data_IF_174985354785
#
_entry.id   IF_174985354785
#
_cell.length_a   1.000
_cell.length_b   1.000
_cell.length_c   1.000
_cell.angle_alpha   90.00
_cell.angle_beta   90.00
_cell.angle_gamma   90.00
#
_symmetry.space_group_name_H-M   'P 1'
#
loop_
_entity.id
_entity.type
_entity.pdbx_description
1 polymer ?
#
# COMPACT_ATOMS: atom_id res chain seq x y z
N UNK A 1 21.44 -1.49 23.88
CA UNK A 1 20.21 -1.64 23.57
C UNK A 1 19.09 -0.62 23.29
N UNK A 2 19.13 0.26 24.70
CA UNK A 2 18.43 1.40 24.79
C UNK A 2 18.70 2.56 24.04
N UNK A 3 20.54 2.87 23.52
CA UNK A 3 20.55 3.53 22.43
C UNK A 3 20.41 3.13 21.50
N UNK A 4 20.15 2.55 21.05
CA UNK A 4 19.89 2.17 19.63
C UNK A 4 18.23 2.39 19.85
N UNK A 5 17.81 2.19 20.26
CA UNK A 5 15.83 2.47 20.55
C UNK A 5 16.34 4.10 20.73
N UNK A 6 16.72 5.13 21.72
CA UNK A 6 17.04 6.56 21.27
C UNK A 6 17.10 7.17 20.11
N UNK A 7 18.54 6.33 19.51
CA UNK A 7 18.53 7.07 18.08
C UNK A 7 17.62 6.86 17.10
N UNK A 8 17.13 5.76 17.05
CA UNK A 8 16.23 5.29 16.40
C UNK A 8 15.35 6.01 15.93
N UNK A 9 14.29 5.95 17.85
CA UNK A 9 13.42 6.99 17.52
C UNK A 9 13.68 8.71 17.39
N UNK A 10 14.77 9.14 17.73
CA UNK A 10 15.14 10.43 17.23
C UNK A 10 15.27 10.66 16.04
N UNK A 11 15.57 9.88 15.06
CA UNK A 11 15.94 9.62 13.88
C UNK A 11 14.18 9.87 13.22
N UNK A 12 13.39 9.64 13.57
CA UNK A 12 12.14 9.21 12.98
C UNK A 12 11.83 10.58 13.70
N UNK A 13 11.71 11.14 14.92
CA UNK A 13 11.02 12.44 14.97
C UNK A 13 11.41 13.93 14.39
N UNK A 14 13.25 13.44 14.27
CA UNK A 14 13.48 14.72 13.17
C UNK A 14 13.35 14.51 11.75
N UNK A 15 13.96 13.23 11.35
CA UNK A 15 13.71 12.96 9.30
C UNK A 15 12.30 12.58 8.79
N UNK A 16 11.74 11.49 9.56
CA UNK A 16 10.29 11.09 8.80
C UNK A 16 9.04 11.07 9.38
N UNK A 17 8.57 11.95 10.72
CA UNK A 17 7.12 11.79 11.12
C UNK A 17 7.16 13.56 10.86
N UNK A 18 7.86 15.04 10.40
CA UNK A 18 7.45 16.07 10.30
C UNK A 18 6.79 16.54 9.48
N UNK A 19 6.00 16.94 9.37
CA UNK A 19 4.75 17.15 8.09
C UNK A 19 3.81 16.00 7.92
N UNK A 20 4.19 15.27 8.21
CA UNK A 20 3.26 14.19 8.46
C UNK A 20 2.58 13.64 9.20
N UNK A 21 2.96 14.12 10.93
CA UNK A 21 2.27 13.67 11.93
C UNK A 21 2.99 14.79 13.41
N UNK A 22 2.13 15.15 13.52
CA UNK A 22 2.94 16.03 14.52
C UNK A 22 2.87 15.30 16.00
N UNK A 23 1.76 14.51 15.84
CA UNK A 23 1.72 13.62 17.30
C UNK A 23 2.65 12.57 17.36
N UNK A 24 3.30 12.07 16.30
CA UNK A 24 4.04 10.81 15.61
C UNK A 24 5.52 11.80 16.21
N UNK A 25 5.80 12.57 15.94
CA UNK A 25 7.37 13.34 16.49
C UNK A 25 6.90 13.71 17.51
N UNK A 26 5.47 14.38 18.65
CA UNK A 26 5.68 14.07 19.91
C UNK A 26 6.10 12.58 20.66
N UNK A 27 5.29 11.89 20.45
CA UNK A 27 5.57 10.42 20.72
C UNK A 27 6.86 10.17 20.44
N UNK A 28 7.68 10.05 19.31
CA UNK A 28 8.67 9.43 19.29
C UNK A 28 10.21 10.17 19.76
N UNK A 29 9.77 11.63 20.01
CA UNK A 29 10.70 12.74 21.00
C UNK A 29 10.69 12.39 22.41
N UNK A 30 9.11 11.77 22.55
CA UNK A 30 9.43 11.65 24.25
C UNK A 30 9.79 10.57 24.70
N UNK A 31 9.81 9.31 23.47
CA UNK A 31 11.12 8.36 23.41
C UNK A 31 12.49 8.16 23.20
N UNK A 32 12.63 9.59 22.61
CA UNK A 32 14.18 9.73 23.02
C UNK A 32 14.53 10.28 23.71
N UNK A 33 13.80 10.76 24.60
CA UNK A 33 14.36 11.42 25.84
C UNK A 33 14.01 10.29 27.55
N UNK A 34 12.96 9.32 27.14
CA UNK A 34 12.69 8.27 28.40
C UNK A 34 13.62 6.98 28.19
N UNK A 35 14.15 6.57 29.49
CA UNK A 35 15.30 5.54 29.41
C UNK A 35 14.24 4.51 30.22
N UNK A 36 12.88 5.01 30.68
CA UNK A 36 12.07 3.55 30.75
C UNK A 36 11.02 3.03 29.92
N UNK A 37 11.21 3.67 28.93
CA UNK A 37 10.00 3.69 28.00
C UNK A 37 11.27 2.50 26.80
N UNK A 38 12.69 3.53 26.85
CA UNK A 38 13.24 2.63 26.07
C UNK A 38 13.91 1.27 26.49
N UNK A 39 13.90 1.21 27.93
CA UNK A 39 13.74 -0.14 28.40
C UNK A 39 12.92 -1.37 27.87
N UNK A 40 11.40 -0.77 28.05
CA UNK A 40 10.50 -1.61 27.10
C UNK A 40 10.32 -1.66 26.23
N UNK A 41 11.09 -1.00 25.06
CA UNK A 41 10.76 -1.09 23.48
C UNK A 41 12.03 -1.84 23.50
N UNK A 42 13.65 -1.84 24.02
CA UNK A 42 14.58 -2.23 23.48
C UNK A 42 14.11 -4.40 23.97
N UNK A 43 12.92 -4.85 24.00
CA UNK A 43 12.43 -5.97 24.77
C UNK A 43 11.77 -6.87 23.62
N UNK A 44 11.60 -5.74 22.33
CA UNK A 44 11.54 -5.53 20.87
C UNK A 44 12.50 -5.88 19.97
N UNK A 45 12.55 -7.20 19.26
CA UNK A 45 13.57 -7.52 18.18
C UNK A 45 13.60 -6.17 17.13
N UNK A 46 15.39 -5.71 17.06
CA UNK A 46 14.97 -4.88 16.49
C UNK A 46 14.72 -4.09 15.38
N UNK A 47 14.37 -5.29 14.02
CA UNK A 47 13.05 -5.24 12.83
C UNK A 47 12.23 -5.12 13.52
N UNK A 48 11.30 -5.14 14.61
CA UNK A 48 10.28 -5.15 15.07
C UNK A 48 9.93 -3.92 15.93
N UNK A 49 10.76 -3.31 16.19
CA UNK A 49 10.63 -2.10 17.42
C UNK A 49 10.62 -0.67 16.36
N UNK A 50 10.29 -0.95 15.01
CA UNK A 50 10.41 1.03 14.20
C UNK A 50 9.12 1.42 14.47
N UNK A 51 9.07 2.69 14.68
CA UNK A 51 8.12 3.54 15.46
C UNK A 51 6.80 3.55 14.97
N UNK A 52 6.74 3.24 13.65
CA UNK A 52 5.38 2.72 13.12
C UNK A 52 4.80 1.84 13.14
N UNK A 53 5.78 0.38 13.95
CA UNK A 53 5.14 -0.74 13.74
C UNK A 53 4.58 -0.75 15.69
N UNK A 54 5.50 0.53 16.37
CA UNK A 54 5.17 0.38 17.82
C UNK A 54 3.67 1.42 17.75
N UNK A 55 3.61 2.20 17.22
CA UNK A 55 2.66 3.47 17.39
C UNK A 55 1.49 2.86 16.68
N UNK A 56 1.48 1.97 15.72
CA UNK A 56 0.03 1.31 15.27
C UNK A 56 -0.37 0.55 16.45
N UNK A 57 0.82 -0.43 16.83
CA UNK A 57 0.04 -1.34 18.27
C UNK A 57 -0.36 -0.99 19.21
N UNK A 58 0.26 -0.12 19.83
CA UNK A 58 -0.13 1.07 20.98
C UNK A 58 -1.58 1.97 20.24
N UNK A 59 -1.67 1.93 19.26
CA UNK A 59 -3.53 2.57 18.93
C UNK A 59 -4.14 1.34 18.61
N UNK A 60 -3.69 0.42 17.62
CA UNK A 60 -4.75 -0.63 17.70
C UNK A 60 -5.16 -0.79 19.47
N UNK A 61 -4.02 -1.40 20.59
CA UNK A 61 -4.33 -1.92 22.02
C UNK A 61 -5.53 -0.36 22.24
N UNK A 62 -5.62 0.51 22.01
CA UNK A 62 -6.35 1.60 22.36
C UNK A 62 -6.24 2.87 22.67
N UNK A 63 -4.89 2.91 22.66
CA UNK A 63 -3.96 4.73 23.64
C UNK A 63 -4.93 5.12 23.21
N UNK A 64 -5.73 5.85 21.80
CA UNK A 64 -5.99 6.59 21.38
C UNK A 64 -4.97 8.08 21.26
N UNK A 65 -5.55 9.38 20.66
CA UNK A 65 -4.62 10.58 19.83
C UNK A 65 -4.36 11.17 20.95
N UNK A 66 -3.58 10.64 21.91
CA UNK A 66 -3.33 11.55 23.06
C UNK A 66 -1.51 12.03 23.22
N UNK A 67 -1.82 12.88 23.97
CA UNK A 67 0.14 13.29 24.07
C UNK A 67 1.36 12.54 24.80
N UNK A 68 2.33 12.36 24.83
CA UNK A 68 3.59 11.32 25.10
C UNK A 68 2.91 11.43 26.79
N UNK A 69 3.00 12.00 27.57
CA UNK A 69 2.88 11.41 29.01
C UNK A 69 1.61 10.47 29.44
N UNK A 70 0.52 10.76 28.51
CA UNK A 70 -0.76 9.83 28.44
C UNK A 70 -0.16 7.93 28.11
N UNK A 71 0.40 8.52 26.59
CA UNK A 71 0.87 7.43 25.69
C UNK A 71 2.08 6.70 26.81
N UNK A 72 2.88 7.37 27.53
CA UNK A 72 4.05 6.92 28.21
C UNK A 72 3.21 5.82 29.09
N UNK A 73 2.46 6.75 29.81
CA UNK A 73 1.50 6.07 31.09
C UNK A 73 1.11 4.27 30.50
N UNK A 74 0.44 4.47 29.33
CA UNK A 74 -0.10 3.60 28.44
C UNK A 74 0.82 2.03 28.03
N UNK A 75 2.30 2.72 27.24
CA UNK A 75 3.03 1.76 27.24
C UNK A 75 3.58 1.24 28.79
N UNK A 76 3.66 1.72 29.56
CA UNK A 76 4.51 1.13 31.12
C UNK A 76 3.47 0.24 31.44
N UNK A 77 2.07 0.65 31.94
CA UNK A 77 0.96 -0.09 32.09
C UNK A 77 0.72 -1.91 31.12
N UNK A 78 0.91 -1.31 30.12
CA UNK A 78 0.60 -2.80 29.10
C UNK A 78 2.27 -3.24 28.48
N UNK A 79 3.61 -3.21 29.16
CA UNK A 79 4.31 -3.66 28.54
C UNK A 79 4.68 -5.02 27.50
N UNK A 80 4.17 -5.82 28.56
CA UNK A 80 3.85 -7.41 28.70
C UNK A 80 3.45 -7.49 26.69
N UNK A 81 2.15 -7.02 26.74
CA UNK A 81 1.03 -7.11 26.32
C UNK A 81 1.69 -6.39 24.23
N UNK A 82 2.12 -5.28 24.26
CA UNK A 82 2.78 -4.47 22.91
C UNK A 82 4.12 -4.98 23.11
N UNK A 83 4.79 -5.46 23.66
CA UNK A 83 5.99 -6.98 23.51
C UNK A 83 6.21 -7.61 22.15
N UNK A 84 4.38 -8.48 23.14
CA UNK A 84 4.13 -9.54 22.25
C UNK A 84 3.05 -8.83 20.86
N UNK A 85 2.78 -8.36 20.76
CA UNK A 85 1.98 -7.71 19.27
C UNK A 85 2.99 -7.67 18.34
N UNK A 86 4.13 -6.50 19.10
CA UNK A 86 5.17 -6.04 18.19
C UNK A 86 5.95 -7.43 17.53
N UNK A 87 5.96 -8.77 18.13
CA UNK A 87 6.77 -9.63 17.70
C UNK A 87 6.05 -10.14 16.87
N UNK A 88 4.56 -10.23 16.78
CA UNK A 88 3.58 -11.25 16.15
C UNK A 88 3.22 -10.24 14.45
N UNK A 89 3.47 -8.61 14.78
CA UNK A 89 2.87 -8.16 13.21
C UNK A 89 3.71 -7.31 12.03
N UNK A 90 3.63 -7.31 10.90
CA UNK A 90 4.51 -6.46 9.97
C UNK A 90 3.83 -5.54 9.68
N UNK A 91 4.43 -4.17 9.30
CA UNK A 91 4.09 -3.37 8.81
C UNK A 91 3.82 -3.28 7.39
N UNK A 92 1.86 -3.46 7.33
CA UNK A 92 1.29 -3.43 5.65
C UNK A 92 1.35 -2.32 5.05
N UNK A 93 1.41 -1.87 4.15
CA UNK A 93 0.42 -0.83 3.46
C UNK A 93 -0.30 -1.26 2.43
N UNK A 94 -1.92 -1.07 3.53
CA UNK A 94 -2.75 -1.12 2.43
C UNK A 94 -4.02 -0.08 2.44
N UNK A 95 -3.37 0.58 1.16
CA UNK A 95 -3.90 2.23 0.38
C UNK A 95 -4.59 1.81 -0.84
N UNK A 96 -6.25 2.48 -0.65
CA UNK A 96 -7.11 2.30 -1.69
C UNK A 96 -6.78 3.06 -3.13
N UNK A 97 -5.99 4.01 -2.67
CA UNK A 97 -5.73 5.24 -3.54
C UNK A 97 -4.29 5.00 -3.98
N UNK A 98 -3.87 4.01 -4.14
CA UNK A 98 -2.59 3.39 -5.15
C UNK A 98 -3.55 3.19 -6.38
N UNK A 99 -5.29 2.58 -6.07
CA UNK A 99 -5.90 2.32 -7.58
C UNK A 99 -6.05 3.83 -8.46
N UNK A 100 -5.48 4.83 -7.75
CA UNK A 100 -5.97 5.76 -8.73
C UNK A 100 -4.83 6.07 -9.82
N UNK A 101 -3.54 5.91 -9.57
CA UNK A 101 -2.88 5.36 -10.99
C UNK A 101 -2.65 4.12 -11.53
N UNK A 102 -3.56 2.94 -11.15
CA UNK A 102 -3.69 1.80 -11.96
C UNK A 102 -4.89 2.21 -12.44
N UNK A 103 -5.67 2.74 -12.34
CA UNK A 103 -7.11 2.78 -13.03
C UNK A 103 -6.92 3.24 -14.44
N UNK A 104 -6.31 4.38 -15.23
CA UNK A 104 -5.60 4.32 -16.61
C UNK A 104 -5.29 2.55 -17.13
N UNK A 105 -4.40 2.37 -16.52
CA UNK A 105 -3.67 1.15 -16.92
C UNK A 105 -4.57 0.16 -16.82
N UNK A 106 -5.48 -0.13 -15.93
CA UNK A 106 -6.64 -1.38 -15.98
C UNK A 106 -7.25 -0.99 -16.94
N UNK A 107 -7.87 0.41 -17.48
CA UNK A 107 -8.81 0.44 -18.55
C UNK A 107 -8.22 -0.21 -20.14
N UNK A 108 -7.19 0.10 -20.29
CA UNK A 108 -6.16 -0.61 -21.69
C UNK A 108 -6.82 -2.10 -21.71
N UNK A 109 -7.30 -2.96 -20.34
CA UNK A 109 -7.68 -3.91 -20.72
C UNK A 109 -9.15 -4.23 -21.13
N UNK A 110 -9.17 -5.03 -22.09
CA UNK A 110 -10.70 -5.21 -22.85
C UNK A 110 -11.75 -6.36 -21.47
N UNK A 111 -12.54 -6.32 -22.01
CA UNK A 111 -13.66 -7.16 -21.36
C UNK A 111 -13.69 -7.48 -19.82
N UNK A 112 -13.95 -8.67 -19.61
CA UNK A 112 -14.12 -8.66 -17.83
C UNK A 112 -12.76 -8.98 -17.51
N UNK A 113 -12.57 -8.71 -16.22
CA UNK A 113 -10.62 -9.35 -15.62
C UNK A 113 -11.24 -9.88 -14.08
N UNK A 114 -10.29 -11.00 -13.98
CA UNK A 114 -10.28 -11.74 -13.14
C UNK A 114 -8.86 -11.03 -12.21
N UNK A 115 -9.24 -10.32 -10.79
CA UNK A 115 -7.74 -9.28 -10.79
C UNK A 115 -7.04 -10.61 -9.17
N UNK A 116 -5.78 -10.46 -9.42
CA UNK A 116 -4.97 -11.07 -8.56
C UNK A 116 -3.97 -10.32 -7.84
N UNK A 117 -3.54 -10.05 -6.70
CA UNK A 117 -2.73 -8.74 -5.79
C UNK A 117 -1.71 -9.93 -5.71
N UNK A 118 -0.50 -9.69 -5.73
CA UNK A 118 0.00 -10.16 -4.66
C UNK A 118 1.17 -9.10 -3.62
N UNK A 119 0.91 -9.25 -2.70
CA UNK A 119 0.76 -8.70 -1.31
C UNK A 119 -0.22 -7.59 -1.02
N UNK A 120 -1.51 -8.16 -1.15
CA UNK A 120 -2.87 -8.19 -1.30
C UNK A 120 -3.21 -7.56 0.48
N UNK A 121 -2.20 -8.02 1.25
CA UNK A 121 -2.82 -7.37 2.77
C UNK A 121 -4.36 -7.88 3.39
N UNK A 122 -5.94 -6.63 3.27
CA UNK A 122 -6.42 -6.85 3.39
C UNK A 122 -7.59 -7.17 1.87
N UNK A 123 -6.29 -7.01 1.18
CA UNK A 123 -7.35 -6.80 -0.49
C UNK A 123 -7.64 -5.63 -0.50
N UNK A 124 -7.77 -4.41 -0.41
CA UNK A 124 -8.48 -2.91 -0.46
C UNK A 124 -7.87 -2.58 -1.67
N UNK A 125 -7.07 -2.56 -2.58
CA UNK A 125 -6.21 -2.68 -3.69
C UNK A 125 -7.36 -3.67 -4.78
N UNK A 126 -8.54 -4.23 -4.20
CA UNK A 126 -9.03 -5.50 -5.37
C UNK A 126 -10.34 -4.88 -5.88
N UNK A 127 -10.74 -3.73 -5.25
CA UNK A 127 -12.22 -3.13 -5.98
C UNK A 127 -11.59 -1.86 -6.72
N UNK A 128 -11.16 -2.31 -7.95
CA UNK A 128 -11.08 -0.56 -8.52
C UNK A 128 -12.58 -0.25 -9.20
N UNK A 129 -13.14 -1.36 -9.53
CA UNK A 129 -14.82 -1.08 -9.90
C UNK A 129 -15.96 -0.85 -8.58
N UNK A 130 -15.24 -0.43 -7.50
CA UNK A 130 -16.29 -0.30 -6.28
C UNK A 130 -15.79 0.77 -5.89
N UNK A 131 -14.89 1.97 -6.22
CA UNK A 131 -14.54 2.99 -5.66
C UNK A 131 -14.94 4.37 -6.61
N UNK A 132 -14.89 5.73 -6.36
CA UNK A 132 -15.21 6.81 -6.73
C UNK A 132 -13.65 7.28 -7.29
N UNK A 133 -13.86 7.72 -8.16
CA UNK A 133 -12.39 8.70 -8.63
C UNK A 133 -12.51 10.03 -8.87
N UNK A 134 -11.69 10.45 -8.57
CA UNK A 134 -11.47 12.17 -9.06
C UNK A 134 -10.41 12.64 -9.10
N UNK A 135 -9.67 12.62 -9.82
CA UNK A 135 -8.62 13.48 -10.65
C UNK A 135 -8.48 14.87 -11.16
N UNK A 136 -7.73 15.44 -9.89
CA UNK A 136 -7.71 17.24 -9.76
C UNK A 136 -6.22 17.38 -10.48
N UNK A 137 -6.50 18.53 -11.11
CA UNK A 137 -5.08 19.57 -11.67
C UNK A 137 -4.31 19.86 -10.28
N UNK A 138 -3.39 20.60 -10.82
CA UNK A 138 -2.93 21.44 -9.81
C UNK A 138 -3.39 22.61 -9.30
N UNK A 139 -4.11 23.18 -10.56
CA UNK A 139 -5.04 24.13 -9.95
C UNK A 139 -6.04 23.85 -9.03
N UNK A 140 -6.24 22.74 -8.44
CA UNK A 140 -7.88 22.27 -7.87
C UNK A 140 -8.97 21.87 -8.43
N UNK A 141 -9.05 22.42 -10.16
CA UNK A 141 -10.33 21.55 -10.76
C UNK A 141 -10.17 20.39 -10.90
N UNK A 142 -11.38 19.40 -11.23
CA UNK A 142 -11.84 17.97 -11.55
C UNK A 142 -11.45 17.86 -12.74
N UNK A 143 -10.47 17.83 -13.26
CA UNK A 143 -10.32 16.90 -14.71
C UNK A 143 -11.39 16.42 -15.33
N UNK A 144 -11.18 14.90 -14.23
CA UNK A 144 -11.83 13.66 -14.53
C UNK A 144 -12.54 13.27 -13.33
N UNK A 145 -13.85 12.53 -13.54
CA UNK A 145 -14.70 11.86 -12.46
C UNK A 145 -15.28 10.57 -13.24
N UNK A 146 -15.13 9.40 -12.30
CA UNK A 146 -15.83 8.31 -12.46
C UNK A 146 -16.25 7.76 -11.51
N UNK A 147 -17.56 6.76 -11.50
CA UNK A 147 -18.29 6.33 -10.52
C UNK A 147 -18.39 5.01 -10.47
N UNK A 148 -18.68 4.12 -9.77
CA UNK A 148 -18.76 2.38 -9.67
C UNK A 148 -20.52 2.67 -10.34
N UNK A 149 -20.42 1.32 -11.12
CA UNK A 149 -22.03 1.59 -12.14
C UNK A 149 -23.38 2.03 -11.46
N UNK A 150 -23.17 1.39 -9.71
CA UNK A 150 -24.27 1.42 -8.97
C UNK A 150 -24.69 2.46 -8.34
N UNK A 151 -23.63 3.46 -8.99
CA UNK A 151 -23.69 5.03 -8.24
C UNK A 151 -22.29 5.28 -7.60
N UNK A 152 -22.06 6.45 -6.56
CA UNK A 152 -20.59 7.24 -5.75
C UNK A 152 -20.61 5.88 -4.68
N UNK A 153 -19.30 5.93 -4.45
CA UNK A 153 -18.97 4.97 -3.53
C UNK A 153 -18.47 6.04 -2.29
N UNK A 154 -18.84 5.39 -1.10
CA UNK A 154 -17.88 6.08 -0.11
C UNK A 154 -16.31 5.84 0.52
N UNK A 155 -16.29 5.84 -0.63
CA UNK A 155 -14.30 5.51 -1.08
C UNK A 155 -14.28 6.32 -2.24
N UNK A 156 -13.49 7.77 -1.89
CA UNK A 156 -13.58 8.03 -2.75
C UNK A 156 -11.90 8.35 -3.08
N UNK A 157 -11.06 7.99 -4.22
CA UNK A 157 -9.95 8.22 -4.38
C UNK A 157 -9.50 9.36 -5.10
N UNK A 158 -9.21 10.34 -4.56
CA UNK A 158 -8.82 11.58 -4.41
C UNK A 158 -7.24 11.97 -5.33
N UNK A 159 -7.16 12.05 -6.41
CA UNK A 159 -5.35 11.91 -6.74
C UNK A 159 -5.17 13.27 -7.61
N UNK A 160 -4.11 14.11 -7.29
CA UNK A 160 -3.35 14.91 -8.34
C UNK A 160 -3.12 14.45 -9.81
N UNK A 161 -3.13 14.93 -10.87
CA UNK A 161 -2.54 14.63 -11.96
C UNK A 161 -2.43 16.03 -12.45
N UNK A 162 -1.04 15.49 -13.24
CA UNK A 162 0.18 16.33 -14.06
C UNK A 162 -0.34 16.07 -15.36
N UNK A 163 -0.16 16.94 -16.05
CA UNK A 163 -0.31 16.60 -17.86
C UNK A 163 -1.21 15.67 -18.08
N UNK A 164 -1.30 15.10 -19.55
CA UNK A 164 -2.74 14.76 -20.15
C UNK A 164 -3.17 13.44 -19.80
N UNK A 165 -4.26 13.70 -19.26
CA UNK A 165 -5.43 12.43 -19.24
C UNK A 165 -5.32 11.25 -20.39
N UNK A 166 -5.27 10.37 -20.39
CA UNK A 166 -5.76 8.91 -21.04
C UNK A 166 -7.56 8.77 -20.98
N UNK A 167 -7.64 8.20 -21.88
CA UNK A 167 -9.45 7.49 -21.64
C UNK A 167 -9.36 6.96 -20.22
N UNK A 168 -10.46 6.70 -19.90
CA UNK A 168 -10.68 5.82 -18.42
C UNK A 168 -11.85 4.76 -18.52
N UNK A 169 -12.07 3.96 -18.05
CA UNK A 169 -12.94 3.71 -17.85
C UNK A 169 -13.20 2.43 -16.58
N UNK A 170 -14.67 2.34 -15.80
CA UNK A 170 -14.63 1.05 -14.65
C UNK A 170 -14.27 0.03 -15.36
N UNK A 171 -12.92 -0.55 -14.72
CA UNK A 171 -13.17 -1.83 -15.12
C UNK A 171 -14.46 -2.82 -14.31
N UNK A 172 -14.46 -4.03 -15.73
CA UNK A 172 -15.12 -5.14 -14.88
C UNK A 172 -15.06 -6.47 -14.27
N UNK A 173 -14.90 -6.17 -12.85
CA UNK A 173 -13.91 -7.29 -11.94
C UNK A 173 -14.89 -8.46 -12.07
N UNK A 174 -14.77 -9.51 -12.49
CA UNK A 174 -15.39 -10.55 -12.10
C UNK A 174 -14.71 -11.66 -11.40
N UNK A 175 -13.88 -11.56 -10.71
CA UNK A 175 -13.21 -12.53 -9.86
C UNK A 175 -11.91 -11.38 -9.21
N UNK A 176 -12.21 -11.62 -7.57
CA UNK A 176 -10.85 -10.97 -6.71
C UNK A 176 -10.08 -12.09 -6.02
N UNK A 177 -8.69 -11.97 -5.97
CA UNK A 177 -8.17 -13.27 -5.49
C UNK A 177 -7.12 -12.31 -4.80
N UNK A 178 -6.28 -12.51 -3.38
CA UNK A 178 -5.03 -12.01 -3.29
C UNK A 178 -3.90 -12.77 -2.74
N UNK A 179 -2.91 -12.93 -2.63
CA UNK A 179 -1.49 -13.48 -1.85
C UNK A 179 -1.16 -12.59 -1.07
N UNK A 180 -0.76 -13.17 0.61
CA UNK A 180 0.05 -12.38 1.08
C UNK A 180 0.58 -13.12 2.15
N UNK A 181 1.72 -12.69 2.88
CA UNK A 181 2.49 -13.91 3.61
C UNK A 181 1.77 -14.30 4.97
N UNK A 182 0.66 -12.74 5.47
CA UNK A 182 -0.30 -12.75 6.45
C UNK A 182 -1.65 -12.37 5.83
N UNK A 183 -1.89 -12.30 5.42
CA UNK A 183 -3.47 -11.72 4.91
C UNK A 183 -4.53 -11.71 6.08
N UNK A 184 -5.28 -10.37 6.09
CA UNK A 184 -5.63 -9.77 6.87
C UNK A 184 -7.24 -9.97 6.69
N UNK A 185 -8.10 -10.42 7.66
CA UNK A 185 -9.72 -10.27 7.66
C UNK A 185 -10.01 -9.33 7.70
N UNK A 186 -10.88 -8.55 6.37
CA UNK A 186 -11.55 -6.92 6.98
C UNK A 186 -13.38 -7.56 7.55
N UNK A 187 -13.63 -8.11 7.69
CA UNK A 187 -14.66 -8.74 8.89
C UNK A 187 -14.02 -9.29 10.02
N UNK A 188 -12.80 -8.98 10.50
CA UNK A 188 -11.74 -9.41 11.69
C UNK A 188 -12.15 -7.76 12.59
N UNK A 189 -12.46 -7.94 13.67
CA UNK A 189 -12.56 -5.99 14.77
C UNK A 189 -11.20 -6.04 14.82
N UNK A 190 -10.42 -7.08 14.74
CA UNK A 190 -8.29 -7.23 15.35
C UNK A 190 -7.69 -6.54 14.20
N UNK A 191 -8.27 -7.44 13.50
CA UNK A 191 -7.42 -6.89 11.86
C UNK A 191 -7.42 -5.14 11.27
N UNK A 192 -8.94 -5.17 11.28
CA UNK A 192 -9.76 -3.44 11.05
C UNK A 192 -8.89 -2.62 11.78
N UNK A 193 -8.68 -2.65 13.38
CA UNK A 193 -8.17 -2.01 14.31
C UNK A 193 -6.61 -1.88 14.09
N UNK A 194 -6.00 -2.97 13.68
CA UNK A 194 -4.82 -2.94 12.81
C UNK A 194 -4.39 -1.81 12.11
N UNK A 195 -5.15 -2.16 10.50
CA UNK A 195 -4.87 -1.62 9.75
C UNK A 195 -5.42 -0.18 9.24
N UNK A 196 -6.28 0.30 10.53
CA UNK A 196 -6.32 1.75 11.03
C UNK A 196 -5.35 2.38 11.86
N UNK A 197 -4.93 1.49 12.74
CA UNK A 197 -3.68 1.61 13.30
C UNK A 197 -2.42 2.51 12.29
N UNK A 198 -2.06 1.42 11.55
CA UNK A 198 -1.45 1.74 10.63
C UNK A 198 -1.14 3.24 9.91
N UNK A 199 -2.76 4.19 9.79
CA UNK A 199 -3.19 5.41 9.22
C UNK A 199 -1.98 6.06 10.24
N UNK A 200 -1.09 6.98 9.41
CA UNK A 200 -0.34 8.18 10.71
C UNK A 200 -1.64 8.86 10.74
N UNK A 201 -1.92 9.60 12.18
CA UNK A 201 -2.63 10.62 12.60
C UNK A 201 -1.88 11.91 11.87
N UNK A 202 -3.02 12.13 11.11
CA UNK A 202 -2.79 13.94 10.30
C UNK A 202 -2.70 13.72 8.75
N UNK A 203 -2.55 12.23 8.71
CA UNK A 203 -3.21 12.23 6.97
C UNK A 203 -4.39 11.97 6.48
N UNK A 204 -5.08 13.63 6.21
CA UNK A 204 -6.60 13.63 5.90
C UNK A 204 -6.77 12.72 4.80
N UNK A 205 -8.29 12.63 5.64
CA UNK A 205 -9.04 11.44 4.85
C UNK A 205 -8.94 10.21 4.59
N UNK A 206 -7.37 9.75 5.39
CA UNK A 206 -6.77 8.23 4.91
C UNK A 206 -7.56 7.34 6.06
N UNK A 207 -8.21 7.72 7.13
CA UNK A 207 -8.45 6.73 8.14
C UNK A 207 -9.87 6.58 7.44
N UNK A 208 -10.46 7.78 7.28
CA UNK A 208 -11.55 7.31 6.67
C UNK A 208 -11.96 6.48 5.09
N UNK A 209 -10.93 6.67 4.19
CA UNK A 209 -11.00 5.90 2.89
C UNK A 209 -10.91 4.33 3.83
N UNK A 210 -9.68 4.17 4.53
CA UNK A 210 -9.35 2.81 4.93
C UNK A 210 -10.42 1.99 5.55
N UNK A 211 -11.17 3.09 6.42
CA UNK A 211 -12.29 2.00 7.18
C UNK A 211 -13.47 2.23 5.73
N UNK A 212 -13.86 3.08 5.32
CA UNK A 212 -15.16 2.67 4.00
C UNK A 212 -14.43 1.60 3.54
N UNK A 213 -12.97 1.56 2.68
CA UNK A 213 -12.54 0.29 1.96
C UNK A 213 -13.04 -1.13 2.81
N UNK A 214 -12.08 -1.16 3.81
CA UNK A 214 -12.80 -2.16 4.77
C UNK A 214 -13.85 -3.20 5.03
N UNK A 215 -14.99 -1.64 4.83
CA UNK A 215 -16.57 -2.19 4.79
C UNK A 215 -16.93 -2.97 3.52
N UNK A 216 -16.65 -2.15 2.37
CA UNK A 216 -16.79 -3.13 1.28
C UNK A 216 -16.29 -4.08 1.21
N UNK A 217 -14.64 -4.19 1.18
CA UNK A 217 -14.02 -5.64 1.52
C UNK A 217 -14.78 -6.60 2.29
N UNK A 218 -15.66 -6.37 3.53
CA UNK A 218 -16.15 -7.04 4.50
C UNK A 218 -17.77 -7.53 3.86
N UNK A 219 -18.06 -6.87 3.18
CA UNK A 219 -19.07 -6.97 2.36
C UNK A 219 -18.87 -8.61 1.64
N UNK A 220 -18.11 -8.03 0.49
CA UNK A 220 -17.96 -9.14 -0.54
C UNK A 220 -16.28 -9.29 -0.35
N UNK A 221 -16.02 -10.05 0.46
CA UNK A 221 -14.46 -10.68 0.58
C UNK A 221 -14.11 -11.40 -0.48
N UNK A 222 -12.74 -10.97 -0.56
CA UNK A 222 -12.07 -11.29 -1.59
C UNK A 222 -11.31 -12.97 -1.56
N UNK A 223 -11.11 -13.47 -2.30
CA UNK A 223 -10.19 -15.13 -2.16
C UNK A 223 -8.64 -14.45 -1.52
N UNK A 224 -8.81 -14.64 -0.37
CA UNK A 224 -6.89 -14.49 0.54
C UNK A 224 -6.19 -15.36 0.72
N UNK A 225 -5.49 -15.84 -0.01
CA UNK A 225 -4.79 -17.19 0.65
C UNK A 225 -3.42 -16.66 1.35
N UNK A 226 -2.81 -17.25 2.52
CA UNK A 226 -1.61 -16.92 2.93
C UNK A 226 -0.15 -18.22 2.57
N UNK A 227 0.54 -17.45 2.32
CA UNK A 227 1.77 -18.08 1.54
C UNK A 227 2.92 -16.94 0.42
N UNK A 228 4.22 -17.64 0.65
CA UNK A 228 4.88 -17.21 -0.42
C UNK A 228 4.53 -16.73 -1.92
N UNK A 229 4.43 -16.18 -2.76
CA UNK A 229 3.48 -15.81 -3.80
C UNK A 229 4.50 -16.63 -5.11
N UNK A 230 5.74 -17.04 -4.69
CA UNK A 230 6.19 -17.60 -5.82
C UNK A 230 5.74 -19.30 -5.92
N UNK A 231 5.98 -19.71 -4.55
CA UNK A 231 4.71 -21.08 -4.29
C UNK A 231 3.00 -20.97 -4.58
N UNK A 232 2.40 -19.95 -4.51
CA UNK A 232 1.20 -20.17 -4.36
C UNK A 232 0.53 -19.18 -5.92
N UNK A 233 1.09 -18.59 -7.25
CA UNK A 233 0.84 -18.00 -7.49
C UNK A 233 -0.21 -18.63 -8.93
N UNK A 234 0.67 -19.71 -9.27
CA UNK A 234 0.11 -20.67 -10.02
C UNK A 234 -1.26 -21.54 -10.08
N UNK A 235 -1.28 -21.86 -8.73
CA UNK A 235 -2.23 -22.39 -8.19
C UNK A 235 -3.58 -22.08 -7.62
N UNK A 236 -3.59 -20.51 -7.46
CA UNK A 236 -4.40 -19.38 -7.38
C UNK A 236 -4.72 -18.91 -8.80
N UNK A 237 -4.15 -18.89 -9.49
CA UNK A 237 -4.35 -18.24 -11.10
C UNK A 237 -4.94 -19.15 -12.01
N UNK A 238 -4.47 -20.44 -11.46
CA UNK A 238 -5.27 -21.44 -11.93
C UNK A 238 -7.19 -21.24 -11.79
N UNK A 239 -7.56 -20.60 -10.45
CA UNK A 239 -8.71 -20.31 -10.15
C UNK A 239 -9.64 -19.46 -11.02
N UNK A 240 -8.89 -18.50 -11.31
CA UNK A 240 -9.91 -17.83 -12.61
C UNK A 240 -10.75 -17.91 -13.43
N UNK A 241 -11.91 -17.65 -13.41
CA UNK A 241 -12.92 -17.84 -13.91
C UNK A 241 -12.90 -17.66 -15.52
N UNK A 242 -13.05 -18.57 -16.60
CA UNK A 242 -12.65 -18.62 -17.65
C UNK A 242 -13.42 -18.16 -18.52
N UNK A 243 -12.66 -17.23 -19.86
CA UNK A 243 -13.61 -15.94 -20.40
C UNK A 243 -13.53 -14.34 -19.68
N UNK A 244 -12.71 -14.46 -18.52
CA UNK A 244 -12.03 -13.25 -18.16
C UNK A 244 -10.65 -12.78 -18.28
N UNK A 245 -10.14 -11.92 -18.46
CA UNK A 245 -8.56 -11.71 -18.25
C UNK A 245 -7.99 -11.77 -17.25
N UNK A 246 -7.08 -12.49 -16.85
CA UNK A 246 -5.83 -12.55 -15.45
C UNK A 246 -5.48 -11.38 -15.78
N UNK A 247 -5.72 -10.50 -14.61
CA UNK A 247 -4.57 -9.45 -14.67
C UNK A 247 -3.99 -9.69 -12.85
N UNK A 248 -2.65 -9.58 -13.25
CA UNK A 248 -2.49 -10.26 -12.11
C UNK A 248 -1.57 -7.94 -11.46
N UNK A 249 -1.84 -7.85 -10.48
CA UNK A 249 -1.46 -6.84 -9.81
C UNK A 249 -0.08 -6.84 -8.67
N UNK A 250 0.85 -6.02 -8.41
CA UNK A 250 2.01 -5.96 -7.50
C UNK A 250 1.95 -4.46 -7.05
N UNK A 251 0.98 -3.93 -6.43
CA UNK A 251 1.31 -2.39 -5.98
C UNK A 251 2.35 -2.23 -4.85
N UNK A 252 3.50 -2.33 -5.05
CA UNK A 252 4.52 -1.57 -4.13
C UNK A 252 4.63 -2.64 -3.39
N UNK A 253 5.03 -3.66 -3.64
CA UNK A 253 5.15 -5.24 -2.97
C UNK A 253 6.43 -5.69 -3.60
N UNK A 254 7.09 -5.37 -4.78
CA UNK A 254 8.36 -6.01 -5.05
C UNK A 254 9.49 -5.19 -4.24
N UNK A 255 9.61 -4.22 -3.77
CA UNK A 255 10.91 -3.83 -3.12
C UNK A 255 10.33 -4.52 -2.20
N UNK A 256 9.89 -5.31 -1.60
CA UNK A 256 10.01 -6.03 0.14
C UNK A 256 10.84 -7.23 -0.32
N UNK A 257 10.26 -7.65 -1.68
CA UNK A 257 11.15 -9.07 -1.83
C UNK A 257 12.47 -8.92 -2.32
N UNK A 258 13.13 -10.38 -1.81
CA UNK A 258 14.86 -10.23 -1.87
C UNK A 258 15.03 -10.30 -3.46
N UNK A 259 16.11 -9.69 -3.79
CA UNK A 259 16.43 -9.51 -5.75
C UNK A 259 16.27 -10.89 -6.25
N UNK A 260 16.93 -11.97 -5.92
CA UNK A 260 16.72 -13.18 -6.40
C UNK A 260 14.89 -13.92 -6.14
N UNK A 261 14.62 -13.36 -5.46
CA UNK A 261 13.01 -14.20 -5.61
C UNK A 261 12.33 -13.66 -5.83
N UNK A 262 12.27 -12.21 -5.96
CA UNK A 262 11.87 -11.07 -6.96
C UNK A 262 11.40 -11.29 -8.57
N UNK A 263 12.88 -11.89 -8.81
CA UNK A 263 13.12 -11.85 -10.14
C UNK A 263 12.44 -12.97 -10.72
N UNK A 264 12.45 -14.17 -9.92
CA UNK A 264 11.87 -15.47 -10.02
C UNK A 264 10.73 -15.23 -9.79
N UNK A 265 9.59 -14.51 -9.19
CA UNK A 265 8.23 -13.82 -9.35
C UNK A 265 8.17 -13.43 -10.74
N UNK A 266 8.75 -12.53 -10.88
CA UNK A 266 8.72 -11.17 -12.28
C UNK A 266 8.54 -12.60 -13.26
N UNK A 267 9.31 -13.08 -13.52
CA UNK A 267 9.74 -14.23 -14.72
C UNK A 267 8.44 -15.29 -14.23
N UNK A 268 8.10 -15.54 -13.69
CA UNK A 268 6.67 -16.62 -13.37
C UNK A 268 5.60 -15.74 -13.54
N UNK A 269 5.17 -15.26 -13.07
CA UNK A 269 3.98 -13.48 -13.74
C UNK A 269 4.02 -13.59 -15.49
N UNK A 270 5.24 -13.18 -15.93
CA UNK A 270 5.70 -12.89 -17.07
C UNK A 270 5.02 -14.48 -17.68
N UNK A 271 5.15 -15.74 -17.75
CA UNK A 271 4.97 -17.34 -17.81
C UNK A 271 3.60 -17.61 -17.92
N UNK A 272 2.78 -17.02 -17.14
CA UNK A 272 1.51 -16.88 -17.44
C UNK A 272 0.72 -16.39 -18.05
N UNK A 273 -0.42 -16.93 -18.84
CA UNK A 273 -1.32 -16.28 -19.39
C UNK A 273 -2.20 -15.11 -18.57
N UNK A 274 -1.86 -14.19 -18.22
CA UNK A 274 -2.12 -13.12 -18.06
C UNK A 274 -1.59 -11.74 -18.38
N UNK A 275 -2.26 -10.56 -17.68
CA UNK A 275 -1.68 -8.90 -18.08
C UNK A 275 -1.07 -8.85 -16.40
N UNK A 276 0.24 -8.42 -16.00
CA UNK A 276 0.63 -7.52 -15.15
C UNK A 276 0.63 -6.25 -15.01
N UNK A 277 -0.03 -5.52 -13.53
CA UNK A 277 0.11 -3.90 -13.29
C UNK A 277 0.74 -3.98 -12.50
N UNK A 278 1.74 -3.05 -12.45
CA UNK A 278 2.68 -2.67 -11.42
C UNK A 278 2.89 -1.25 -11.23
N UNK A 279 3.03 -1.05 -9.74
CA UNK A 279 3.15 0.39 -9.45
C UNK A 279 4.75 0.39 -8.54
N UNK A 280 5.66 0.10 -8.60
CA UNK A 280 7.20 0.32 -7.86
C UNK A 280 8.41 1.25 -7.80
N UNK A 281 9.11 1.04 -7.49
CA UNK A 281 10.45 2.37 -7.63
C UNK A 281 10.99 1.96 -8.62
N UNK A 282 11.53 2.64 -9.47
CA UNK A 282 12.19 2.80 -11.26
C UNK A 282 13.54 1.94 -10.51
N UNK A 283 14.40 1.83 -9.87
CA UNK A 283 15.28 0.83 -9.62
C UNK A 283 14.80 -0.75 -9.07
N UNK A 284 13.58 -1.11 -8.71
CA UNK A 284 13.15 -2.53 -7.91
C UNK A 284 13.40 -3.48 -9.66
N UNK A 285 13.07 -2.90 -10.34
CA UNK A 285 13.12 -3.61 -12.10
C UNK A 285 13.59 -3.11 -13.16
N UNK A 286 14.97 -2.61 -12.99
CA UNK A 286 15.41 -1.58 -14.12
C UNK A 286 15.68 -2.17 -15.31
N UNK A 287 15.80 -3.52 -15.44
CA UNK A 287 15.99 -4.14 -16.14
C UNK A 287 14.52 -4.67 -17.32
N UNK A 288 13.81 -4.89 -16.23
CA UNK A 288 11.79 -5.06 -17.00
C UNK A 288 11.15 -3.96 -17.69
N UNK A 289 11.93 -2.56 -17.31
CA UNK A 289 10.82 -1.21 -17.85
C UNK A 289 11.11 -1.05 -19.53
N UNK A 290 10.13 -0.84 -20.25
CA UNK A 290 10.05 -0.48 -21.54
C UNK A 290 9.05 0.92 -21.58
N UNK A 291 10.01 2.09 -22.24
CA UNK A 291 11.54 2.13 -22.21
C UNK A 291 12.30 2.11 -21.05
N UNK A 292 13.60 1.74 -21.39
CA UNK A 292 14.28 1.83 -20.24
C UNK A 292 14.27 2.80 -19.19
N UNK A 293 14.29 3.00 -17.66
CA UNK A 293 13.93 4.04 -16.58
C UNK A 293 15.35 4.52 -16.11
N UNK A 294 15.70 5.46 -16.06
CA UNK A 294 16.91 5.82 -15.44
C UNK A 294 16.23 6.63 -13.91
N UNK A 295 17.19 5.45 -12.90
CA UNK A 295 16.35 5.90 -11.85
C UNK A 295 16.37 7.16 -10.92
N UNK A 296 17.72 7.74 -11.29
CA UNK A 296 17.85 9.19 -10.80
C UNK A 296 17.40 10.58 -11.08
N UNK A 297 16.90 9.84 -12.81
CA UNK A 297 16.15 11.01 -13.28
C UNK A 297 14.71 11.11 -13.08
N UNK A 298 13.99 9.84 -12.52
CA UNK A 298 12.62 9.23 -12.44
C UNK A 298 12.07 10.20 -10.80
N UNK A 299 11.16 10.79 -10.53
CA UNK A 299 10.17 11.00 -10.10
C UNK A 299 9.01 9.92 -9.44
N UNK A 300 9.05 9.78 -8.53
CA UNK A 300 8.20 8.39 -8.10
C UNK A 300 8.35 7.26 -8.25
N UNK A 301 7.45 6.51 -7.99
CA UNK A 301 7.36 5.15 -8.56
C UNK A 301 6.64 4.90 -10.24
N UNK A 302 7.43 3.92 -10.67
CA UNK A 302 7.16 3.53 -11.73
C UNK A 302 5.74 2.89 -11.85
N UNK A 303 4.68 3.31 -12.95
CA UNK A 303 3.25 2.49 -13.26
C UNK A 303 3.48 1.61 -14.48
N UNK A 304 3.21 0.54 -14.98
CA UNK A 304 3.67 0.12 -16.26
C UNK A 304 2.79 -1.38 -15.82
N UNK A 305 2.35 -1.40 -17.64
CA UNK A 305 1.36 -2.74 -18.11
C UNK A 305 2.24 -3.75 -18.81
N UNK A 306 2.80 -4.86 -18.28
CA UNK A 306 3.62 -6.12 -18.78
C UNK A 306 5.44 -5.81 -18.96
N UNK A 307 5.31 -4.52 -18.09
CA UNK A 307 6.60 -3.70 -17.85
C UNK A 307 6.75 -2.57 -19.10
N UNK A 308 5.78 -2.77 -19.88
CA UNK A 308 5.87 -1.30 -20.60
C UNK A 308 5.29 -0.08 -19.74
N UNK A 309 6.48 0.93 -19.78
CA UNK A 309 5.74 2.27 -18.44
C UNK A 309 4.60 2.82 -19.06
N UNK A 310 4.11 3.44 -18.52
CA UNK A 310 3.01 4.25 -18.42
C UNK A 310 2.73 5.31 -17.96
N UNK A 311 3.22 5.30 -16.63
CA UNK A 311 2.81 6.63 -16.16
C UNK A 311 4.01 6.45 -14.31
N UNK A 312 4.48 7.82 -14.00
CA UNK A 312 4.88 7.77 -12.74
C UNK A 312 4.24 8.46 -11.76
N UNK A 313 3.92 7.86 -10.38
CA UNK A 313 3.39 8.02 -9.66
C UNK A 313 3.65 8.04 -8.12
N UNK A 314 2.82 8.81 -7.37
CA UNK A 314 3.12 8.76 -5.84
C UNK A 314 3.35 7.32 -5.23
N UNK A 315 4.22 7.07 -4.59
CA UNK A 315 3.94 5.44 -3.81
C UNK A 315 2.58 5.35 -3.36
N UNK A 316 1.91 5.95 -2.83
CA UNK A 316 0.15 6.08 -2.24
C UNK A 316 -0.32 6.87 -3.11
N UNK A 317 -0.28 6.85 -4.32
CA UNK A 317 -1.42 7.51 -5.37
C UNK A 317 -2.19 8.84 -5.10
N UNK A 318 -1.20 9.90 -4.36
CA UNK A 318 -1.66 11.08 -3.87
C UNK A 318 -1.60 11.72 -5.35
N UNK A 319 -0.61 11.41 -6.43
CA UNK A 319 -0.43 12.08 -7.31
C UNK A 319 0.64 11.11 -8.66
N UNK A 320 -0.14 11.51 -9.82
CA UNK A 320 0.73 11.08 -10.96
C UNK A 320 0.31 11.95 -12.49
N UNK A 321 1.70 11.46 -13.23
CA UNK A 321 1.46 11.99 -14.22
C UNK A 321 1.77 10.90 -15.42
N UNK A 322 0.48 10.62 -16.54
CA UNK A 322 0.48 9.84 -17.81
C UNK A 322 1.78 10.33 -18.30
N UNK A 323 2.54 8.98 -18.85
CA UNK A 323 3.72 9.01 -19.94
C UNK A 323 3.98 8.42 -20.75
N UNK A 324 2.87 8.49 -22.08
CA UNK A 324 2.79 8.09 -23.09
C UNK A 324 4.01 8.24 -24.11
N UNK A 325 4.69 7.77 -25.05
CA UNK A 325 5.26 8.31 -26.26
C UNK A 325 6.80 8.72 -25.61
N UNK A 326 7.18 8.40 -24.41
CA UNK A 326 8.75 7.87 -24.45
C UNK A 326 9.54 7.35 -25.45
N UNK A 327 9.47 8.22 -26.63
CA UNK A 327 10.66 6.99 -27.61
C UNK A 327 11.88 7.43 -27.03
N UNK A 328 12.45 6.00 -27.37
CA UNK A 328 13.82 5.67 -26.36
C UNK A 328 14.53 6.97 -27.48
N UNK A 329 15.20 8.00 -26.86
CA UNK A 329 16.27 8.42 -26.61
C UNK A 329 17.05 7.71 -27.76
N UNK A 330 17.19 8.17 -28.93
CA UNK A 330 17.90 7.56 -29.52
C UNK A 330 19.55 7.60 -29.40
N UNK A 331 20.41 7.19 -28.61
CA UNK A 331 21.58 7.74 -28.33
C UNK A 331 22.94 6.92 -29.75
#
# INVERSE_FOLDING_TARGET
MTDAVRLRYRRFADEEAPGRSDLYVDWASGVAGDPEVQRVLARIAENRRQPPLVFAVTRMLGVGLVRYDAWRAFVLSRADEIVSECSGRRLQTNEPLRLAPLLPVLSEIDGPIALLEVGASAGLCLYPDRYSYRFVGSDGQVRAALDPHDGPSPVVLQSRVDGRLPAMRMPDVVWRAGIDLAPLDARDDRDRRWLQGLVWPGEEGREQRVRAALDIAAADPPRLIAGDALERIDALAAEAPPGATLVITTPGVLVHIPREARTALVERIRGLDARWVTIDPPAVLGDVWQPAVVAAEWTGFVVALDGDVRAAADPLGRWWEWRTGIAASAT
#
